data_IF_163727317945
#
_entry.id   IF_163727317945
#
_cell.length_a   1.000
_cell.length_b   1.000
_cell.length_c   1.000
_cell.angle_alpha   90.00
_cell.angle_beta   90.00
_cell.angle_gamma   90.00
#
_symmetry.space_group_name_H-M   'P 1'
#
loop_
_entity.id
_entity.type
_entity.pdbx_description
1 polymer ?
#
# COMPACT_ATOMS: atom_id res chain seq x y z
N UNK A 1 30.11 64.85 21.87
CA UNK A 1 28.73 64.49 21.60
C UNK A 1 28.56 63.36 20.77
N UNK A 2 29.69 62.39 20.80
CA UNK A 2 29.21 61.25 19.52
C UNK A 2 28.19 60.65 19.43
N UNK A 3 27.12 60.20 18.55
CA UNK A 3 26.55 59.59 18.37
C UNK A 3 26.68 58.30 17.79
N UNK A 4 26.64 56.78 18.26
CA UNK A 4 26.57 55.82 17.69
C UNK A 4 25.58 55.25 16.27
N UNK A 5 26.41 55.62 15.22
CA UNK A 5 26.23 55.47 13.47
C UNK A 5 25.68 53.76 13.84
N UNK A 6 23.95 53.38 14.00
CA UNK A 6 23.70 51.87 14.29
C UNK A 6 23.65 51.49 12.26
N UNK A 7 24.64 50.43 12.83
CA UNK A 7 24.97 50.02 11.23
C UNK A 7 24.31 48.91 10.62
N UNK A 8 23.82 49.49 9.45
CA UNK A 8 22.56 49.41 8.39
C UNK A 8 22.65 47.95 7.81
N UNK A 9 24.00 46.95 8.60
CA UNK A 9 23.73 45.42 7.93
C UNK A 9 23.33 44.67 9.22
N UNK A 10 22.99 45.30 10.42
CA UNK A 10 22.26 44.49 11.02
C UNK A 10 20.44 44.42 10.65
N UNK A 11 20.18 44.94 9.98
CA UNK A 11 18.77 45.16 9.71
C UNK A 11 18.15 44.03 8.59
N UNK A 12 17.08 43.14 8.98
CA UNK A 12 17.08 41.96 8.26
C UNK A 12 16.48 43.02 7.01
N UNK A 13 16.49 42.08 5.56
CA UNK A 13 15.67 42.80 4.82
C UNK A 13 14.64 43.09 4.89
N UNK A 14 14.72 44.50 4.26
CA UNK A 14 12.44 44.98 4.63
C UNK A 14 12.09 43.65 3.79
N UNK A 15 11.36 43.10 4.06
CA UNK A 15 10.72 42.33 2.68
C UNK A 15 9.49 42.59 2.05
N UNK A 16 9.18 42.94 1.39
CA UNK A 16 8.23 44.00 0.66
C UNK A 16 6.58 42.98 0.57
N UNK A 17 5.67 43.74 1.15
CA UNK A 17 4.45 42.74 1.83
C UNK A 17 4.27 41.56 0.75
N UNK A 18 4.41 41.57 -1.01
CA UNK A 18 4.27 40.58 -1.76
C UNK A 18 5.22 39.78 -1.30
N UNK A 19 6.59 39.75 -1.19
CA UNK A 19 7.59 38.56 -0.73
C UNK A 19 7.33 37.92 0.24
N UNK A 20 6.79 38.28 1.47
CA UNK A 20 6.36 37.79 2.83
C UNK A 20 5.11 37.13 2.27
N UNK A 21 3.82 37.00 1.58
CA UNK A 21 3.03 36.70 0.89
C UNK A 21 3.03 35.03 0.27
N UNK A 22 4.78 35.31 -0.75
CA UNK A 22 4.73 34.40 -1.59
C UNK A 22 5.21 33.27 -0.64
N UNK A 23 5.99 33.71 0.01
CA UNK A 23 7.17 33.00 1.16
C UNK A 23 6.31 32.36 1.94
N UNK A 24 5.03 32.71 2.51
CA UNK A 24 4.03 31.86 3.13
C UNK A 24 3.35 31.10 2.77
N UNK A 25 3.01 31.12 1.13
CA UNK A 25 2.07 30.15 0.43
C UNK A 25 3.17 29.00 -0.20
N UNK A 26 4.52 29.47 -0.52
CA UNK A 26 5.39 28.81 -0.47
C UNK A 26 6.19 27.61 0.50
N UNK A 27 5.78 28.20 1.90
CA UNK A 27 5.80 27.29 2.92
C UNK A 27 4.73 26.38 3.16
N UNK A 28 3.74 26.87 2.93
CA UNK A 28 2.31 26.12 2.99
C UNK A 28 2.21 24.93 2.57
N UNK A 29 2.83 25.37 0.29
CA UNK A 29 2.40 24.27 -0.27
C UNK A 29 3.75 23.47 0.02
N UNK A 30 4.85 23.66 0.70
CA UNK A 30 5.82 22.36 0.77
C UNK A 30 5.42 21.74 2.00
N UNK A 31 4.75 21.96 3.02
CA UNK A 31 4.08 21.43 4.21
C UNK A 31 2.70 20.46 3.28
N UNK A 32 2.22 20.81 2.76
CA UNK A 32 1.11 20.09 1.66
C UNK A 32 1.85 18.87 0.97
N UNK A 33 2.95 19.53 0.44
CA UNK A 33 3.48 18.66 -0.78
C UNK A 33 4.72 16.93 0.61
N UNK A 34 4.54 18.19 1.46
CA UNK A 34 5.24 16.69 2.64
C UNK A 34 4.45 16.32 3.34
N UNK A 35 2.89 16.26 3.33
CA UNK A 35 1.75 15.65 3.91
C UNK A 35 1.30 14.98 3.22
N UNK A 36 1.44 15.10 1.61
CA UNK A 36 1.00 14.55 0.72
C UNK A 36 1.68 13.13 0.09
N UNK A 37 2.93 13.27 0.52
CA UNK A 37 3.88 12.30 0.10
C UNK A 37 3.87 11.45 1.22
N UNK A 38 3.69 11.66 2.86
CA UNK A 38 3.91 11.08 4.00
C UNK A 38 2.59 10.16 4.15
N UNK A 39 1.15 10.76 3.57
CA UNK A 39 -0.13 10.05 3.21
C UNK A 39 0.33 8.96 2.31
N UNK A 40 0.99 9.12 0.72
CA UNK A 40 0.86 8.24 0.18
C UNK A 40 1.79 7.21 0.17
N UNK A 41 2.85 7.27 0.87
CA UNK A 41 3.82 6.54 1.34
C UNK A 41 3.34 5.83 2.19
N UNK A 42 2.25 5.54 3.06
CA UNK A 42 1.70 5.17 4.09
C UNK A 42 0.67 4.08 3.69
N UNK A 43 -0.02 4.95 2.87
CA UNK A 43 -1.17 3.98 1.78
C UNK A 43 -0.70 2.89 0.67
N UNK A 44 0.83 3.60 0.44
CA UNK A 44 1.63 2.80 -0.40
C UNK A 44 1.79 1.10 0.39
N UNK A 45 2.86 1.36 1.43
CA UNK A 45 3.03 0.49 2.25
C UNK A 45 1.79 -0.54 3.20
N UNK A 46 0.84 -0.09 3.58
CA UNK A 46 0.32 -1.11 4.51
C UNK A 46 -0.74 -1.73 4.32
N UNK A 47 -1.84 -1.19 3.23
CA UNK A 47 -2.40 -2.01 2.71
C UNK A 47 -2.44 -3.10 1.59
N UNK A 48 -1.63 -2.88 1.06
CA UNK A 48 -1.05 -3.81 -0.07
C UNK A 48 -0.25 -5.35 0.41
N UNK A 49 0.56 -4.79 1.83
CA UNK A 49 0.84 -5.95 2.77
C UNK A 49 -0.15 -6.98 2.81
N UNK A 50 -0.63 -6.40 4.11
CA UNK A 50 -1.76 -7.55 4.45
C UNK A 50 -3.11 -8.18 3.72
N UNK A 51 -3.01 -7.43 2.32
CA UNK A 51 -4.48 -7.74 1.48
C UNK A 51 -3.42 -9.13 0.89
N UNK A 52 -2.04 -8.65 0.53
CA UNK A 52 -1.27 -9.70 -0.03
C UNK A 52 -1.29 -11.11 0.36
N UNK A 53 -0.56 -11.09 1.66
CA UNK A 53 -0.75 -12.43 2.61
C UNK A 53 -2.03 -12.54 2.85
N UNK A 54 -2.86 -12.43 2.83
CA UNK A 54 -4.62 -12.85 2.77
C UNK A 54 -4.93 -13.24 1.64
N UNK A 55 -4.58 -12.83 0.80
CA UNK A 55 -4.82 -13.44 -0.76
C UNK A 55 -3.53 -15.21 -0.82
N UNK A 56 -2.41 -14.65 -0.22
CA UNK A 56 -1.64 -15.93 -0.29
C UNK A 56 -2.24 -17.00 0.97
N UNK A 57 -2.63 -16.26 1.97
CA UNK A 57 -3.50 -17.71 2.87
C UNK A 57 -4.91 -18.33 2.24
N UNK A 58 -5.54 -17.41 1.40
CA UNK A 58 -6.82 -18.11 0.67
C UNK A 58 -6.83 -18.85 -0.34
N UNK A 59 -5.47 -18.48 -1.16
CA UNK A 59 -4.84 -19.41 -2.08
C UNK A 59 -4.47 -20.91 -1.95
N UNK A 60 -3.39 -21.11 -0.61
CA UNK A 60 -3.04 -21.97 -0.14
C UNK A 60 -4.56 -22.99 0.72
N UNK A 61 -5.37 -22.61 1.25
CA UNK A 61 -6.49 -22.97 1.51
C UNK A 61 -7.62 -23.47 0.52
N UNK A 62 -7.79 -22.55 -0.54
CA UNK A 62 -8.24 -22.83 -1.76
C UNK A 62 -8.10 -23.69 -2.55
N UNK A 63 -6.36 -24.20 -2.92
CA UNK A 63 -5.98 -24.98 -3.51
C UNK A 63 -5.97 -26.06 -2.40
N UNK A 64 -5.93 -26.34 -1.46
CA UNK A 64 -6.42 -27.33 -0.83
C UNK A 64 -7.37 -28.19 -0.82
N UNK A 65 -8.47 -27.36 -0.72
CA UNK A 65 -10.36 -27.74 -0.76
C UNK A 65 -10.24 -28.10 -2.40
N UNK A 66 -9.94 -27.39 -3.26
CA UNK A 66 -9.37 -28.15 -5.04
C UNK A 66 -8.68 -29.31 -4.94
N UNK A 67 -8.00 -29.36 -4.24
CA UNK A 67 -7.26 -30.85 -4.49
C UNK A 67 -7.64 -32.32 -3.22
N UNK A 68 -8.43 -31.85 -2.65
CA UNK A 68 -9.23 -33.12 -1.78
C UNK A 68 -10.68 -33.40 -2.36
N UNK A 69 -10.93 -32.28 -3.19
CA UNK A 69 -12.10 -32.24 -4.11
C UNK A 69 -11.80 -33.14 -5.38
N UNK A 70 -10.60 -32.80 -6.01
CA UNK A 70 -10.20 -33.77 -6.96
C UNK A 70 -10.23 -35.12 -6.78
N UNK A 71 -9.61 -35.07 -5.86
CA UNK A 71 -9.22 -36.69 -5.18
C UNK A 71 -10.23 -37.03 -5.03
N UNK A 72 -11.55 -36.26 -3.90
CA UNK A 72 -12.57 -37.39 -3.85
C UNK A 72 -13.42 -37.99 -5.22
N UNK A 73 -13.67 -36.87 -5.96
CA UNK A 73 -14.16 -37.08 -6.85
C UNK A 73 -13.59 -38.36 -7.63
N UNK A 74 -11.94 -38.29 -8.03
CA UNK A 74 -11.48 -39.28 -8.32
C UNK A 74 -11.64 -40.31 -8.18
N UNK A 75 -11.69 -40.14 -6.54
CA UNK A 75 -11.82 -42.06 -6.02
C UNK A 75 -13.23 -42.47 -6.24
N UNK A 76 -13.64 -41.43 -6.38
CA UNK A 76 -15.95 -42.25 -6.44
C UNK A 76 -15.72 -42.74 -8.14
N UNK A 77 -15.33 -42.33 -9.14
CA UNK A 77 -15.46 -42.49 -10.56
C UNK A 77 -14.46 -43.46 -10.78
N UNK A 78 -13.43 -43.63 -10.07
CA UNK A 78 -12.69 -45.10 -10.32
C UNK A 78 -13.10 -46.23 -9.74
N UNK A 79 -13.76 -46.12 -8.43
CA UNK A 79 -14.47 -47.31 -7.77
C UNK A 79 -15.74 -47.31 -8.49
N UNK A 80 -16.71 -46.11 -9.01
CA UNK A 80 -17.64 -47.04 -10.25
C UNK A 80 -17.19 -47.61 -11.04
N UNK A 81 -16.53 -47.53 -12.00
CA UNK A 81 -15.64 -48.36 -13.19
C UNK A 81 -15.33 -49.50 -13.21
N UNK A 82 -14.29 -49.57 -11.89
CA UNK A 82 -14.27 -51.12 -11.27
C UNK A 82 -15.13 -51.78 -11.01
N UNK A 83 -16.14 -51.48 -9.98
CA UNK A 83 -17.70 -51.76 -10.47
C UNK A 83 -18.57 -52.46 -11.19
N UNK A 84 -18.39 -51.19 -12.50
CA UNK A 84 -19.11 -51.78 -13.67
C UNK A 84 -18.30 -52.56 -14.22
N UNK A 85 -17.17 -52.51 -14.23
CA UNK A 85 -16.21 -53.81 -14.85
C UNK A 85 -16.54 -54.79 -14.35
N UNK A 86 -16.61 -55.37 -12.74
CA UNK A 86 -16.62 -56.16 -12.68
C UNK A 86 -18.01 -57.32 -12.84
N UNK A 87 -19.21 -56.10 -12.75
CA UNK A 87 -20.54 -56.69 -13.42
C UNK A 87 -20.89 -57.47 -14.44
N UNK A 88 -19.62 -56.38 -16.14
CA UNK A 88 -19.83 -56.99 -17.25
C UNK A 88 -19.15 -58.54 -17.60
N UNK A 89 -18.37 -58.64 -15.93
CA UNK A 89 -17.71 -60.15 -16.13
C UNK A 89 -18.09 -62.03 -16.02
N UNK A 90 -19.59 -61.18 -15.19
CA UNK A 90 -20.23 -62.00 -14.32
C UNK A 90 -21.36 -62.46 -15.18
#
# INVERSE_FOLDING_TARGET
MAQPSANPLLSPPELTPLEQEVIDEYERLAENMKKLATVLDSMAGQPTTEILDGLRELERKTSLVFTLLKASVYSIVLQQEIDWGDQARH
#
